data_IF_376612531250
#
_entry.id   IF_376612531250
#
_cell.length_a   1.000
_cell.length_b   1.000
_cell.length_c   1.000
_cell.angle_alpha   90.00
_cell.angle_beta   90.00
_cell.angle_gamma   90.00
#
_symmetry.space_group_name_H-M   'P 1'
#
loop_
_entity.id
_entity.type
_entity.pdbx_description
1 polymer ?
#
# COMPACT_ATOMS: atom_id res chain seq x y z
N UNK A 1 -1.18 -24.47 -13.93
CA UNK A 1 -1.93 -23.36 -13.38
C UNK A 1 -0.58 -22.93 -13.25
N UNK A 2 -0.83 -21.74 -13.28
CA UNK A 2 0.35 -20.75 -12.53
C UNK A 2 -0.63 -19.71 -11.73
N UNK A 3 -0.58 -19.75 -10.51
CA UNK A 3 -1.21 -19.16 -9.26
C UNK A 3 -0.48 -17.92 -8.82
N UNK A 4 -1.30 -16.53 -9.08
CA UNK A 4 -0.68 -15.29 -8.80
C UNK A 4 0.02 -15.24 -7.74
N UNK A 5 1.01 -14.61 -7.73
CA UNK A 5 1.65 -13.94 -6.76
C UNK A 5 0.43 -13.03 -5.93
N UNK A 6 1.20 -12.58 -4.61
CA UNK A 6 0.73 -11.67 -3.70
C UNK A 6 1.77 -9.99 -4.40
N UNK A 7 0.48 -8.95 -4.68
CA UNK A 7 1.52 -7.63 -5.12
C UNK A 7 2.27 -6.81 -4.13
N UNK A 8 1.73 -6.92 -3.40
CA UNK A 8 2.39 -6.50 -2.20
C UNK A 8 2.21 -7.22 -0.63
N UNK A 9 3.21 -6.78 0.35
CA UNK A 9 3.23 -7.63 1.47
C UNK A 9 2.22 -6.32 2.49
N UNK A 10 1.09 -7.62 3.13
CA UNK A 10 0.58 -6.52 3.77
C UNK A 10 0.88 -6.34 5.27
N UNK A 11 0.75 -5.15 5.89
CA UNK A 11 1.42 -4.45 6.90
C UNK A 11 0.32 -4.02 7.78
N UNK A 12 0.27 -4.11 9.15
CA UNK A 12 -0.49 -3.98 9.97
C UNK A 12 0.42 -3.44 11.64
N UNK A 13 0.25 -2.35 12.23
CA UNK A 13 0.45 -1.59 13.17
C UNK A 13 0.13 -0.35 14.26
N UNK A 14 0.53 -0.25 15.16
CA UNK A 14 0.41 0.70 15.60
C UNK A 14 1.04 2.42 15.23
N UNK A 15 0.49 3.62 15.40
CA UNK A 15 0.88 4.34 15.09
C UNK A 15 0.92 5.57 16.11
N UNK A 16 1.69 6.04 16.78
CA UNK A 16 1.71 7.39 17.67
C UNK A 16 2.34 8.21 16.86
N UNK A 17 1.94 9.34 17.44
CA UNK A 17 1.83 10.59 17.86
C UNK A 17 2.82 11.14 18.50
N UNK A 18 4.33 11.64 18.66
CA UNK A 18 4.91 12.01 19.59
C UNK A 18 4.52 13.98 20.09
N UNK A 19 4.35 14.50 21.06
CA UNK A 19 3.74 15.82 20.96
C UNK A 19 4.60 16.72 20.26
N UNK A 20 3.52 17.31 19.41
CA UNK A 20 4.24 17.69 18.53
C UNK A 20 4.40 17.79 16.56
N UNK A 21 4.12 16.23 16.88
CA UNK A 21 4.11 15.37 15.25
C UNK A 21 3.15 15.71 14.85
N UNK A 22 2.56 16.07 13.44
CA UNK A 22 1.68 16.27 12.86
C UNK A 22 0.97 15.45 11.60
N UNK A 23 2.51 14.35 11.25
CA UNK A 23 2.50 13.63 10.31
C UNK A 23 3.75 12.63 10.81
N UNK A 24 3.38 11.08 10.19
CA UNK A 24 3.84 9.78 10.40
C UNK A 24 3.53 8.92 9.33
N UNK A 25 4.85 8.31 8.67
CA UNK A 25 4.77 7.75 7.42
C UNK A 25 4.56 6.22 8.04
N UNK A 26 3.91 5.54 7.11
CA UNK A 26 4.04 3.79 6.85
C UNK A 26 4.54 3.43 5.43
N UNK A 27 5.26 2.11 5.32
CA UNK A 27 6.04 1.77 4.23
C UNK A 27 5.18 0.37 4.10
N UNK A 28 4.76 0.24 2.70
CA UNK A 28 4.27 -0.82 1.77
C UNK A 28 5.22 -1.26 0.94
N UNK A 29 5.33 -2.50 1.14
CA UNK A 29 6.26 -3.36 0.08
C UNK A 29 5.22 -3.69 -1.13
N UNK A 30 5.79 -3.30 -2.11
CA UNK A 30 5.56 -3.75 -3.51
C UNK A 30 6.25 -4.57 -3.84
N UNK A 31 5.41 -6.32 -4.25
CA UNK A 31 6.00 -7.24 -5.28
C UNK A 31 6.49 -7.22 -6.46
N UNK A 32 7.08 -6.83 -6.95
CA UNK A 32 7.08 -6.47 -8.81
C UNK A 32 7.48 -8.61 -9.35
N UNK A 33 7.19 -8.36 -10.54
CA UNK A 33 7.73 -9.94 -11.43
C UNK A 33 7.42 -9.23 -12.69
N UNK A 34 7.25 -10.18 -13.76
CA UNK A 34 7.76 -9.68 -14.89
C UNK A 34 6.89 -10.20 -16.23
N UNK A 35 5.49 -10.62 -15.50
CA UNK A 35 4.26 -10.89 -16.25
C UNK A 35 3.48 -9.67 -16.14
N UNK A 36 2.90 -9.46 -17.46
CA UNK A 36 2.03 -8.44 -17.79
C UNK A 36 1.08 -8.89 -16.73
N UNK A 37 0.09 -8.18 -16.01
CA UNK A 37 -0.47 -8.18 -14.96
C UNK A 37 -1.72 -6.84 -15.27
N UNK A 38 -3.03 -6.58 -14.68
CA UNK A 38 -3.74 -5.59 -14.51
C UNK A 38 -3.20 -4.82 -13.45
N UNK A 39 -3.58 -3.53 -13.37
CA UNK A 39 -3.09 -2.74 -12.33
C UNK A 39 -4.03 -2.95 -11.29
N UNK A 40 -3.68 -3.11 -10.12
CA UNK A 40 -4.03 -3.70 -8.80
C UNK A 40 -4.37 -2.29 -7.73
N UNK A 41 -4.94 -2.70 -6.94
CA UNK A 41 -5.23 -1.53 -5.95
C UNK A 41 -4.86 -2.30 -4.30
N UNK A 42 -4.10 -1.22 -3.50
CA UNK A 42 -4.36 -1.98 -1.74
C UNK A 42 -5.28 -0.53 -1.13
N UNK A 43 -5.46 -1.22 0.16
CA UNK A 43 -6.18 -0.36 1.15
C UNK A 43 -5.38 -0.27 2.22
N UNK A 44 -5.21 0.87 2.92
CA UNK A 44 -4.97 1.36 4.38
C UNK A 44 -5.92 1.65 4.81
N UNK A 45 -6.03 1.25 6.41
CA UNK A 45 -7.67 1.57 7.02
C UNK A 45 -6.66 2.16 8.41
N UNK A 46 -7.30 2.74 9.01
CA UNK A 46 -6.90 3.75 10.15
C UNK A 46 -8.28 3.20 11.41
N UNK A 47 -8.11 2.46 12.31
CA UNK A 47 -9.00 2.14 13.28
C UNK A 47 -8.32 2.10 14.81
N UNK A 48 -9.71 2.32 15.73
CA UNK A 48 -9.18 2.56 17.11
C UNK A 48 -8.55 3.42 17.69
N UNK A 49 -8.99 4.72 17.47
CA UNK A 49 -8.13 5.97 17.29
C UNK A 49 -8.25 6.62 19.14
N UNK A 50 -7.36 6.69 20.03
CA UNK A 50 -7.11 7.04 21.33
C UNK A 50 -6.70 8.67 21.75
N UNK A 51 -7.35 9.38 22.13
CA UNK A 51 -7.05 10.81 22.36
C UNK A 51 -7.28 11.54 21.16
N UNK A 52 -7.81 11.22 20.14
CA UNK A 52 -7.97 12.01 18.63
C UNK A 52 -9.29 11.20 18.41
N UNK A 53 -10.06 11.91 17.08
CA UNK A 53 -10.74 11.96 16.04
C UNK A 53 -10.16 11.69 14.58
N UNK A 54 -10.67 10.61 14.19
CA UNK A 54 -10.07 10.01 12.69
C UNK A 54 -11.51 10.76 11.46
N UNK A 55 -10.44 11.87 10.72
CA UNK A 55 -11.79 12.54 10.10
C UNK A 55 -11.71 11.68 8.44
N UNK A 56 -10.57 11.03 8.14
CA UNK A 56 -10.67 10.19 7.01
C UNK A 56 -9.83 8.76 7.18
N UNK A 57 -10.28 7.51 7.24
CA UNK A 57 -9.98 6.87 7.98
C UNK A 57 -9.15 5.32 6.70
N UNK A 58 -9.57 5.35 5.42
CA UNK A 58 -9.08 4.61 4.38
C UNK A 58 -8.18 5.74 2.97
N UNK A 59 -7.07 4.98 2.70
CA UNK A 59 -6.48 5.57 1.93
C UNK A 59 -6.81 4.46 0.61
N UNK A 60 -6.40 4.68 -0.50
CA UNK A 60 -6.03 3.70 -1.60
C UNK A 60 -4.75 3.88 -2.12
N UNK A 61 -4.16 3.02 -2.68
CA UNK A 61 -2.90 2.94 -3.09
C UNK A 61 -3.26 2.29 -4.74
N UNK A 62 -3.07 2.12 -5.71
CA UNK A 62 -2.36 1.76 -7.04
C UNK A 62 -1.54 1.58 -7.39
N UNK A 63 -1.25 0.06 -7.88
CA UNK A 63 0.29 -0.89 -8.01
C UNK A 63 -0.12 -0.43 -9.69
N UNK A 64 0.82 0.12 -10.53
CA UNK A 64 0.59 0.37 -12.09
C UNK A 64 1.64 -1.00 -12.36
N UNK A 65 1.11 -1.61 -13.40
CA UNK A 65 2.20 -3.18 -14.35
C UNK A 65 2.59 -2.27 -14.79
N UNK A 66 3.85 -2.47 -15.13
CA UNK A 66 5.12 -1.63 -15.93
C UNK A 66 5.64 -3.11 -16.61
N UNK A 67 5.08 -4.09 -16.70
CA UNK A 67 5.94 -5.46 -17.86
C UNK A 67 4.91 -5.22 -19.16
N UNK A 68 4.41 -4.43 -19.77
CA UNK A 68 3.71 -4.42 -21.11
C UNK A 68 5.07 -4.73 -22.47
N UNK A 69 4.82 -4.79 -23.57
CA UNK A 69 5.71 -5.32 -24.50
C UNK A 69 6.58 -4.58 -25.15
N UNK A 70 7.36 -2.76 -24.46
CA UNK A 70 8.50 -2.29 -24.91
C UNK A 70 8.83 -2.11 -23.90
N UNK A 71 9.70 -3.05 -23.65
CA UNK A 71 11.72 -2.73 -23.07
C UNK A 71 12.34 -2.72 -24.66
N UNK A 72 12.62 -1.84 -25.52
CA UNK A 72 13.00 -1.99 -26.56
C UNK A 72 14.41 -1.00 -26.11
N UNK A 73 15.61 -1.94 -25.32
CA UNK A 73 16.82 -0.86 -25.14
C UNK A 73 17.16 -0.18 -26.98
#
# INVERSE_FOLDING_TARGET
SHGKRADFEAASGIITFAPGETERFITIVVIGDNKMEHHEFFTVELSNPTGATIDRDRGVGLIIDDDGRNKHH
#
